data_IF_009696112272
#
_entry.id   IF_009696112272
#
_cell.length_a   1.000
_cell.length_b   1.000
_cell.length_c   1.000
_cell.angle_alpha   90.00
_cell.angle_beta   90.00
_cell.angle_gamma   90.00
#
_symmetry.space_group_name_H-M   'P 1'
#
loop_
_entity.id
_entity.type
_entity.pdbx_description
1 polymer ?
#
# COMPACT_ATOMS: atom_id res chain seq x y z
N UNK A 1 -1.41 -10.94 -0.98
CA UNK A 1 -1.16 -10.98 0.66
C UNK A 1 -1.35 -9.28 0.96
N UNK A 2 -0.50 -8.34 0.73
CA UNK A 2 -0.97 -6.99 1.12
C UNK A 2 -2.50 -6.35 0.63
N UNK A 3 -2.77 -6.86 -0.01
CA UNK A 3 -4.51 -6.44 -0.03
C UNK A 3 -5.26 -7.25 1.04
N UNK A 4 -4.91 -8.47 1.27
CA UNK A 4 -5.44 -9.04 2.27
C UNK A 4 -4.87 -8.51 3.31
N UNK A 5 -3.81 -7.98 4.16
CA UNK A 5 -4.03 -7.32 4.98
C UNK A 5 -4.36 -6.04 5.75
N UNK A 6 -4.29 -5.21 4.04
CA UNK A 6 -4.97 -3.83 4.23
C UNK A 6 -6.25 -4.13 4.66
N UNK A 7 -7.25 -4.94 4.39
CA UNK A 7 -8.40 -5.44 4.34
C UNK A 7 -8.59 -5.62 6.40
N UNK A 8 -7.50 -6.50 6.67
CA UNK A 8 -7.46 -6.49 8.22
C UNK A 8 -7.41 -5.61 9.03
N UNK A 9 -6.42 -4.58 8.42
CA UNK A 9 -6.67 -3.28 9.14
C UNK A 9 -7.57 -2.67 8.85
N UNK A 10 -8.57 -2.20 7.36
CA UNK A 10 -9.68 -1.94 7.51
C UNK A 10 -10.80 -2.22 8.37
N UNK A 11 -11.40 -3.88 8.21
CA UNK A 11 -12.41 -4.37 9.04
C UNK A 11 -11.90 -4.20 10.80
N UNK A 12 -10.68 -4.60 10.84
CA UNK A 12 -10.58 -4.39 12.36
C UNK A 12 -11.18 -3.01 12.71
N UNK A 13 -10.50 -1.84 11.79
CA UNK A 13 -11.13 -0.48 12.32
C UNK A 13 -12.29 0.23 12.13
N UNK A 14 -13.33 -0.67 11.34
CA UNK A 14 -14.70 -0.83 11.24
C UNK A 14 -15.31 -0.85 12.20
N UNK A 15 -14.63 -2.30 12.47
CA UNK A 15 -15.60 -2.83 13.84
C UNK A 15 -15.27 -2.23 15.20
N UNK A 16 -14.17 -1.72 15.43
CA UNK A 16 -14.07 -0.32 16.68
C UNK A 16 -14.90 1.28 16.57
N UNK A 17 -15.25 1.51 14.97
CA UNK A 17 -15.60 2.30 14.67
C UNK A 17 -17.61 1.89 15.14
N UNK A 18 -17.67 0.97 14.39
CA UNK A 18 -18.77 0.92 14.61
C UNK A 18 -19.54 0.49 16.44
N UNK A 19 -18.56 -0.33 17.32
CA UNK A 19 -18.77 -0.05 18.52
C UNK A 19 -18.84 0.89 19.01
N UNK A 20 -18.38 2.23 18.76
CA UNK A 20 -17.76 2.98 19.40
C UNK A 20 -19.06 4.15 19.19
N UNK A 21 -19.69 3.35 17.69
CA UNK A 21 -21.04 4.55 17.34
C UNK A 21 -21.88 3.39 18.04
N UNK A 22 -21.78 2.51 18.96
CA UNK A 22 -23.06 2.05 19.46
C UNK A 22 -24.09 1.09 19.12
N UNK A 23 -23.53 0.21 17.56
CA UNK A 23 -24.43 -0.52 16.64
C UNK A 23 -23.47 -1.98 16.34
N UNK A 24 -22.74 -1.79 16.92
CA UNK A 24 -21.84 -3.00 17.45
C UNK A 24 -21.52 -3.56 18.68
N UNK A 25 -21.61 -4.81 19.30
CA UNK A 25 -21.36 -5.31 20.55
C UNK A 25 -19.93 -4.81 21.20
N UNK A 26 -19.55 -4.66 21.97
CA UNK A 26 -17.84 -4.91 22.24
C UNK A 26 -17.19 -6.38 21.94
N UNK A 27 -18.44 -7.73 22.19
CA UNK A 27 -17.63 -8.88 22.07
C UNK A 27 -17.77 -9.10 20.75
N UNK A 28 -18.42 -8.82 20.15
CA UNK A 28 -18.44 -8.68 19.03
C UNK A 28 -16.48 -8.11 17.97
N UNK A 29 -16.89 -6.48 18.32
CA UNK A 29 -15.93 -6.30 18.05
C UNK A 29 -14.26 -6.65 18.53
N UNK A 30 -14.66 -7.56 19.54
CA UNK A 30 -13.27 -8.21 20.02
C UNK A 30 -12.64 -8.82 19.29
N UNK A 31 -14.05 -10.07 19.08
CA UNK A 31 -13.60 -11.46 18.14
C UNK A 31 -13.44 -10.86 16.22
N UNK A 32 -13.88 -10.12 16.23
CA UNK A 32 -13.39 -9.65 14.62
C UNK A 32 -12.19 -8.60 15.26
N UNK A 33 -11.40 -8.47 15.99
CA UNK A 33 -10.14 -7.20 15.97
C UNK A 33 -9.17 -8.93 16.16
N UNK A 34 -9.56 -9.51 16.90
CA UNK A 34 -8.81 -10.72 17.32
C UNK A 34 -8.18 -11.70 16.17
N UNK A 35 -9.32 -11.79 15.35
CA UNK A 35 -9.10 -12.83 13.69
C UNK A 35 -8.45 -11.89 12.79
N UNK A 36 -8.21 -10.86 12.86
CA UNK A 36 -7.98 -9.43 12.03
C UNK A 36 -6.23 -9.38 12.36
N UNK A 37 -5.97 -9.92 13.58
CA UNK A 37 -4.66 -9.87 14.03
C UNK A 37 -4.06 -11.34 13.98
N UNK A 38 -4.86 -12.24 13.42
CA UNK A 38 -4.55 -13.43 13.20
C UNK A 38 -4.13 -13.18 11.52
N UNK A 39 -4.98 -12.73 10.74
CA UNK A 39 -4.51 -12.54 9.72
C UNK A 39 -3.35 -11.66 9.28
N UNK A 40 -3.08 -10.70 10.02
CA UNK A 40 -2.06 -9.80 10.50
C UNK A 40 -0.66 -10.44 10.40
N UNK A 41 -1.07 -11.40 11.83
CA UNK A 41 0.18 -12.70 11.98
C UNK A 41 0.34 -13.60 10.76
N UNK A 42 -0.88 -13.83 9.77
CA UNK A 42 -0.60 -14.94 8.42
C UNK A 42 -0.65 -16.34 9.05
N UNK A 43 -1.32 -16.59 9.97
CA UNK A 43 -1.69 -17.59 10.37
C UNK A 43 -3.16 -17.80 9.67
N UNK A 44 -3.46 -17.10 9.01
CA UNK A 44 -4.69 -17.49 8.36
C UNK A 44 -4.54 -17.09 6.51
N UNK A 45 -3.25 -17.51 6.16
CA UNK A 45 -2.78 -17.31 4.66
C UNK A 45 -3.17 -18.18 3.89
N UNK A 46 -3.85 -19.15 4.09
CA UNK A 46 -4.46 -20.57 3.19
C UNK A 46 -6.02 -20.27 2.81
N UNK A 47 -6.33 -19.62 4.07
CA UNK A 47 -8.20 -19.19 3.85
C UNK A 47 -8.37 -18.15 2.42
N UNK A 48 -7.41 -17.50 1.96
CA UNK A 48 -7.65 -16.23 0.81
C UNK A 48 -7.51 -17.20 -0.77
N UNK A 49 -8.00 -18.23 -0.92
CA UNK A 49 -7.43 -19.06 -2.30
C UNK A 49 -7.96 -18.07 -3.84
N UNK A 50 -8.38 -16.92 -3.39
CA UNK A 50 -8.77 -16.08 -4.68
C UNK A 50 -7.64 -15.66 -5.62
N UNK A 51 -8.05 -16.05 -7.06
CA UNK A 51 -7.00 -15.28 -7.70
C UNK A 51 -7.19 -14.05 -8.27
N UNK A 52 -5.73 -13.47 -8.65
CA UNK A 52 -5.65 -11.98 -9.41
C UNK A 52 -6.76 -11.54 -10.60
N UNK A 53 -7.21 -12.34 -11.35
CA UNK A 53 -8.25 -12.42 -12.32
C UNK A 53 -9.32 -12.37 -11.74
N UNK A 54 -10.52 -11.58 -11.10
CA UNK A 54 -11.36 -11.65 -10.29
C UNK A 54 -12.14 -9.95 -11.06
N UNK A 55 -13.50 -9.74 -10.62
CA UNK A 55 -14.27 -8.56 -10.79
C UNK A 55 -13.00 -7.51 -10.51
N UNK A 56 -13.38 -6.00 -11.36
CA UNK A 56 -12.58 -4.83 -10.76
C UNK A 56 -13.18 -4.20 -9.31
N UNK A 57 -14.71 -4.54 -9.34
CA UNK A 57 -14.92 -4.23 -7.76
C UNK A 57 -14.74 -4.52 -6.43
N UNK A 58 -13.81 -5.88 -6.67
CA UNK A 58 -13.00 -6.07 -5.54
C UNK A 58 -14.02 -6.93 -4.30
N UNK A 59 -15.36 -7.50 -5.08
CA UNK A 59 -16.76 -8.12 -4.36
C UNK A 59 -16.37 -9.49 -3.59
N UNK A 60 -15.31 -9.93 -4.31
CA UNK A 60 -14.96 -11.13 -4.07
C UNK A 60 -14.29 -11.06 -2.71
N UNK A 61 -13.31 -10.34 -3.16
CA UNK A 61 -12.08 -10.09 -1.86
C UNK A 61 -12.37 -9.87 -0.60
N UNK A 62 -13.55 -8.42 -0.73
CA UNK A 62 -14.09 -7.90 0.11
C UNK A 62 -15.07 -9.31 1.28
N UNK A 63 -15.99 -9.96 0.18
CA UNK A 63 -16.78 -10.79 0.67
C UNK A 63 -16.02 -12.00 1.69
N UNK A 64 -14.71 -13.23 0.90
CA UNK A 64 -13.63 -13.96 1.13
C UNK A 64 -13.11 -13.30 2.70
N UNK A 65 -12.33 -11.87 2.65
CA UNK A 65 -12.32 -11.62 4.34
C UNK A 65 -13.52 -11.75 5.31
N UNK A 66 -14.75 -11.14 4.80
CA UNK A 66 -15.89 -11.12 5.90
C UNK A 66 -16.10 -12.68 6.56
N UNK A 67 -16.23 -13.36 5.22
CA UNK A 67 -16.82 -15.17 5.45
C UNK A 67 -15.10 -15.89 6.45
N UNK A 68 -13.67 -15.11 6.37
CA UNK A 68 -12.87 -15.87 6.97
C UNK A 68 -13.12 -15.09 8.35
N UNK A 69 -12.98 -13.69 8.83
CA UNK A 69 -13.44 -13.36 9.96
C UNK A 69 -14.77 -14.13 10.58
N UNK A 70 -15.80 -14.20 9.95
CA UNK A 70 -17.03 -14.91 10.56
C UNK A 70 -16.67 -16.19 10.84
N UNK A 71 -16.18 -16.87 10.22
CA UNK A 71 -15.80 -18.12 10.53
C UNK A 71 -14.74 -18.31 11.62
N UNK A 72 -13.94 -17.92 11.16
CA UNK A 72 -12.76 -17.75 12.44
C UNK A 72 -13.08 -18.00 13.90
N UNK A 73 -14.20 -16.63 13.35
CA UNK A 73 -14.71 -16.38 15.10
C UNK A 73 -15.54 -17.14 15.69
N UNK A 74 -16.38 -17.90 14.98
CA UNK A 74 -17.14 -18.79 15.40
C UNK A 74 -16.73 -19.80 16.00
N UNK A 75 -15.27 -20.58 15.50
CA UNK A 75 -14.28 -21.15 15.55
C UNK A 75 -13.35 -21.35 16.45
N UNK A 76 -12.98 -19.55 16.92
CA UNK A 76 -12.39 -19.34 18.25
C UNK A 76 -13.85 -19.54 19.57
N UNK A 77 -15.15 -19.27 19.40
CA UNK A 77 -15.97 -19.87 20.12
C UNK A 77 -16.29 -21.20 20.73
N UNK A 78 -15.43 -21.94 19.89
CA UNK A 78 -15.86 -23.53 20.29
C UNK A 78 -16.23 -24.38 19.71
N UNK A 79 -16.72 -23.83 18.38
CA UNK A 79 -17.71 -24.20 17.30
C UNK A 79 -17.21 -24.74 16.09
N UNK A 80 -18.01 -26.17 15.50
CA UNK A 80 -17.23 -26.18 14.32
C UNK A 80 -17.94 -25.93 13.54
N UNK A 81 -16.64 -25.30 11.96
CA UNK A 81 -17.31 -25.24 10.69
C UNK A 81 -18.40 -25.95 10.13
N UNK A 82 -19.16 -24.65 9.57
CA UNK A 82 -20.22 -25.47 8.63
C UNK A 82 -21.40 -26.06 9.62
N UNK A 83 -21.95 -25.84 11.14
CA UNK A 83 -22.49 -26.30 11.93
C UNK A 83 -23.32 -25.50 12.72
N UNK A 84 -24.50 -24.86 12.96
CA UNK A 84 -25.33 -24.15 14.11
C UNK A 84 -24.75 -22.36 13.27
N UNK A 85 -25.55 -21.84 13.95
CA UNK A 85 -25.57 -20.12 13.32
C UNK A 85 -24.89 -19.29 13.88
N UNK A 86 -23.60 -18.80 13.15
CA UNK A 86 -22.65 -18.35 13.53
C UNK A 86 -22.98 -16.67 14.09
N UNK A 87 -22.24 -16.61 15.47
CA UNK A 87 -22.58 -15.31 15.97
C UNK A 87 -22.15 -14.28 15.52
N UNK A 88 -20.74 -13.82 14.55
CA UNK A 88 -21.16 -12.84 13.67
C UNK A 88 -21.29 -13.05 12.55
N UNK A 89 -22.19 -12.17 11.91
CA UNK A 89 -22.89 -12.81 10.73
C UNK A 89 -21.91 -11.94 9.70
N UNK A 90 -21.13 -12.44 8.44
CA UNK A 90 -20.18 -12.07 7.44
C UNK A 90 -20.68 -10.47 7.06
N UNK A 91 -22.28 -9.85 6.82
CA UNK A 91 -22.59 -9.10 6.20
C UNK A 91 -23.22 -7.97 7.22
N UNK A 92 -23.57 -8.51 8.26
CA UNK A 92 -24.32 -7.69 9.18
C UNK A 92 -23.99 -7.20 9.66
N UNK A 93 -22.19 -8.10 10.39
CA UNK A 93 -21.30 -7.44 11.39
C UNK A 93 -19.98 -7.49 11.41
N UNK A 94 -19.53 -7.55 10.17
CA UNK A 94 -18.06 -7.58 9.77
C UNK A 94 -17.99 -6.66 8.80
N UNK A 95 -18.90 -6.33 7.67
CA UNK A 95 -19.00 -6.16 6.91
C UNK A 95 -20.02 -4.41 7.05
N UNK A 96 -20.47 -3.83 8.76
CA UNK A 96 -21.13 -2.95 8.97
C UNK A 96 -20.70 -2.04 8.44
N UNK A 97 -21.51 -1.02 7.99
CA UNK A 97 -21.24 0.45 7.75
C UNK A 97 -20.49 0.50 6.36
N UNK A 98 -20.72 -0.52 5.86
CA UNK A 98 -19.39 -0.64 4.56
C UNK A 98 -20.03 -1.07 3.43
N UNK A 99 -19.48 -1.31 1.87
CA UNK A 99 -20.10 -1.63 1.05
C UNK A 99 -18.53 -2.09 0.07
N UNK A 100 -18.24 -3.28 -0.71
CA UNK A 100 -17.17 -3.44 -1.14
C UNK A 100 -16.77 -2.47 -2.59
N UNK A 101 -17.50 -1.42 -2.82
CA UNK A 101 -17.22 -0.18 -3.37
C UNK A 101 -16.31 0.93 -2.89
N UNK A 102 -16.35 1.28 -1.31
CA UNK A 102 -15.69 1.55 -0.65
C UNK A 102 -14.26 1.17 0.16
N UNK A 103 -14.68 -0.37 0.87
CA UNK A 103 -13.55 -0.99 1.40
C UNK A 103 -12.58 -1.62 0.47
N UNK A 104 -12.66 -1.70 -1.13
CA UNK A 104 -11.63 -2.55 -1.85
C UNK A 104 -10.79 -1.41 -2.50
N UNK A 105 -11.02 -0.30 -2.46
CA UNK A 105 -10.49 0.99 -2.71
C UNK A 105 -9.69 1.75 -1.64
N UNK A 106 -10.44 1.41 -0.44
CA UNK A 106 -9.29 1.69 0.51
C UNK A 106 -8.57 0.80 1.26
N UNK A 107 -8.48 -0.83 0.75
CA UNK A 107 -7.48 -1.33 0.74
C UNK A 107 -6.69 -1.56 -0.16
N UNK A 108 -6.69 -0.94 -1.41
CA UNK A 108 -5.72 -0.26 -2.63
C UNK A 108 -4.79 0.91 -1.68
N UNK A 109 -5.77 1.50 -1.01
CA UNK A 109 -4.40 2.57 -1.24
C UNK A 109 -3.89 2.00 0.70
N UNK A 110 -4.23 1.68 1.23
CA UNK A 110 -3.29 1.27 2.45
C UNK A 110 -2.44 0.18 1.93
N UNK A 111 -2.29 -0.95 0.74
CA UNK A 111 -1.60 -1.45 0.02
C UNK A 111 -0.37 -0.93 0.05
N UNK A 112 -0.84 -0.34 -1.26
CA UNK A 112 0.40 0.51 -2.14
C UNK A 112 0.57 1.71 -1.16
N UNK A 113 0.08 2.56 -0.04
CA UNK A 113 1.03 3.35 0.94
C UNK A 113 2.02 2.72 1.96
N UNK A 114 1.59 1.19 2.00
CA UNK A 114 2.71 0.83 2.92
C UNK A 114 3.87 0.19 2.35
N UNK A 115 3.63 -0.49 0.88
CA UNK A 115 4.45 -1.09 0.23
C UNK A 115 5.44 0.33 -0.56
N UNK A 116 5.11 1.26 -0.60
CA UNK A 116 6.04 2.30 -1.18
C UNK A 116 6.82 2.89 0.16
N UNK A 117 5.86 3.24 1.50
CA UNK A 117 6.96 3.45 2.14
C UNK A 117 7.63 2.96 2.95
N UNK A 118 7.63 1.35 3.25
CA UNK A 118 8.30 0.32 3.94
C UNK A 118 9.22 -0.55 3.03
N UNK A 119 9.19 -0.68 1.52
CA UNK A 119 9.52 -1.40 0.55
C UNK A 119 10.65 -0.67 -0.29
N UNK A 120 9.35 0.64 -0.83
CA UNK A 120 10.35 0.97 -1.76
C UNK A 120 11.41 2.07 -1.67
N UNK A 121 10.74 2.76 -0.87
CA UNK A 121 11.48 3.92 -0.45
C UNK A 121 12.61 3.58 0.36
N UNK A 122 12.84 2.28 1.40
CA UNK A 122 14.13 2.20 2.00
C UNK A 122 15.05 1.41 0.96
N UNK A 123 14.72 0.54 0.07
CA UNK A 123 15.44 0.34 -1.51
C UNK A 123 15.92 1.22 -2.33
N UNK A 124 15.34 2.06 -2.20
CA UNK A 124 15.95 3.01 -3.08
C UNK A 124 16.78 4.05 -2.42
N UNK A 125 16.89 4.60 -1.47
CA UNK A 125 17.67 5.04 -0.44
C UNK A 125 19.14 4.35 -0.11
N UNK A 126 18.92 2.84 -0.15
CA UNK A 126 19.98 1.92 -0.01
C UNK A 126 20.92 2.57 -1.02
N UNK A 127 20.17 2.02 -2.17
CA UNK A 127 20.75 2.00 -3.27
C UNK A 127 21.63 3.03 -3.84
N UNK A 128 20.80 4.32 -2.99
CA UNK A 128 21.50 5.99 -3.31
C UNK A 128 22.62 5.87 -2.36
N UNK A 129 22.92 5.99 -1.36
CA UNK A 129 23.48 5.99 -0.11
C UNK A 129 24.91 4.98 -1.18
N UNK A 130 25.09 3.66 -1.22
CA UNK A 130 25.53 2.98 -1.66
C UNK A 130 26.76 3.95 -3.09
N UNK A 131 25.25 4.57 -4.26
CA UNK A 131 26.16 5.16 -5.63
C UNK A 131 26.89 6.09 -4.71
N UNK A 132 26.23 7.23 -3.66
CA UNK A 132 26.78 7.82 -2.85
C UNK A 132 27.72 7.70 -2.56
N UNK A 133 28.70 6.33 -1.97
CA UNK A 133 29.91 6.17 -1.54
C UNK A 133 30.78 5.77 -2.50
N UNK A 134 30.39 5.58 -4.04
CA UNK A 134 31.22 5.30 -4.56
C UNK A 134 31.05 6.36 -5.31
N UNK A 135 30.09 7.53 -5.50
CA UNK A 135 31.22 8.69 -5.57
C UNK A 135 32.04 9.56 -5.27
N UNK A 136 31.95 9.06 -3.77
CA UNK A 136 33.13 10.02 -2.69
C UNK A 136 34.74 9.32 -3.61
N UNK A 137 34.37 7.57 -3.17
CA UNK A 137 35.59 7.26 -3.85
C UNK A 137 36.01 7.09 -5.23
N UNK A 138 34.71 7.53 -5.91
CA UNK A 138 36.00 7.86 -6.97
C UNK A 138 35.89 9.24 -7.80
N UNK A 139 36.31 10.36 -6.68
CA UNK A 139 36.12 11.38 -6.93
C UNK A 139 37.49 11.97 -7.57
N UNK A 140 38.38 11.35 -7.45
CA UNK A 140 39.73 11.46 -8.05
C UNK A 140 40.01 10.44 -9.07
N UNK A 141 39.23 9.58 -9.80
CA UNK A 141 39.60 9.16 -10.84
C UNK A 141 39.12 9.42 -11.97
N UNK A 142 40.03 10.17 -12.86
CA UNK A 142 39.61 10.44 -14.12
C UNK A 142 39.46 10.10 -15.23
N UNK A 143 38.41 10.39 -16.09
CA UNK A 143 38.35 9.37 -17.07
C UNK A 143 37.84 10.43 -18.07
N UNK A 144 37.84 9.79 -19.70
CA UNK A 144 37.16 10.62 -20.58
C UNK A 144 35.10 10.72 -20.64
N UNK A 145 34.89 11.50 -20.58
CA UNK A 145 33.61 12.14 -21.05
C UNK A 145 33.21 11.78 -21.94
N UNK A 146 31.79 10.75 -22.30
CA UNK A 146 31.57 10.57 -23.94
C UNK A 146 29.92 11.35 -24.05
N UNK A 147 29.82 12.32 -25.10
CA UNK A 147 28.91 12.43 -26.07
C UNK A 147 28.68 11.97 -27.92
N UNK A 148 27.26 11.47 -27.79
CA UNK A 148 27.30 10.94 -28.96
C UNK A 148 28.11 9.64 -28.79
N UNK A 149 28.08 8.88 -27.91
CA UNK A 149 29.03 7.86 -27.96
C UNK A 149 30.26 7.87 -28.03
N UNK A 150 30.71 9.24 -28.23
CA UNK A 150 32.02 8.90 -28.25
C UNK A 150 33.02 9.89 -27.59
N UNK A 151 34.27 9.96 -27.62
CA UNK A 151 35.13 10.66 -26.64
C UNK A 151 34.61 12.14 -26.21
N UNK A 152 34.71 12.99 -25.14
CA UNK A 152 34.58 14.41 -25.29
C UNK A 152 35.61 14.28 -24.47
N UNK A 153 35.44 15.92 -23.13
CA UNK A 153 36.07 16.64 -22.25
C UNK A 153 35.89 15.55 -20.96
N UNK A 154 37.38 15.73 -20.67
CA UNK A 154 37.49 15.07 -19.21
C UNK A 154 36.58 15.24 -17.84
N UNK A 155 35.93 13.98 -16.69
CA UNK A 155 35.64 14.30 -16.16
C UNK A 155 36.27 13.33 -14.99
N UNK A 156 35.38 13.37 -13.66
CA UNK A 156 35.64 11.82 -12.83
C UNK A 156 34.93 11.50 -12.60
N UNK A 157 35.20 10.00 -12.30
CA UNK A 157 34.36 8.95 -12.40
C UNK A 157 33.30 9.41 -11.16
N UNK A 158 33.66 9.88 -9.88
CA UNK A 158 32.89 10.70 -9.06
C UNK A 158 31.57 11.22 -9.22
N UNK A 159 31.77 12.57 -10.55
CA UNK A 159 30.87 13.24 -11.02
C UNK A 159 29.80 12.62 -11.70
N UNK A 160 30.30 11.37 -12.46
CA UNK A 160 29.51 10.62 -13.41
C UNK A 160 28.18 10.00 -12.26
N UNK A 161 29.05 9.15 -11.08
CA UNK A 161 27.90 8.77 -10.16
C UNK A 161 26.83 9.53 -9.13
N UNK A 162 27.51 10.78 -9.40
CA UNK A 162 26.77 12.10 -8.38
C UNK A 162 25.65 12.27 -9.36
N UNK A 163 25.48 12.12 -10.61
CA UNK A 163 24.48 12.55 -11.46
C UNK A 163 23.43 11.14 -10.96
N UNK A 164 23.96 9.74 -11.15
CA UNK A 164 22.84 9.09 -10.28
C UNK A 164 22.22 8.79 -9.32
N UNK A 165 22.85 9.30 -8.12
CA UNK A 165 22.55 10.07 -7.00
C UNK A 165 21.46 11.09 -6.73
N UNK A 166 21.73 11.82 -7.89
CA UNK A 166 20.95 13.20 -7.90
C UNK A 166 19.56 12.51 -8.36
N UNK A 167 19.70 11.61 -9.83
CA UNK A 167 18.39 11.31 -10.46
C UNK A 167 17.83 10.40 -9.03
N UNK A 168 18.20 9.56 -7.86
CA UNK A 168 17.49 8.97 -7.08
C UNK A 168 16.71 9.61 -5.81
N UNK A 169 17.14 10.79 -5.36
CA UNK A 169 16.76 11.76 -4.58
C UNK A 169 15.26 12.59 -5.48
N UNK A 170 15.75 12.92 -7.08
CA UNK A 170 14.62 13.54 -7.48
C UNK A 170 13.55 11.92 -7.08
N UNK A 171 13.77 10.81 -7.69
CA UNK A 171 12.46 9.72 -7.64
C UNK A 171 11.83 9.48 -6.34
N UNK A 172 12.75 9.53 -5.03
CA UNK A 172 12.49 9.50 -3.84
C UNK A 172 11.34 10.47 -3.37
N UNK A 173 12.02 11.81 -3.73
CA UNK A 173 10.87 12.84 -3.53
C UNK A 173 9.68 12.79 -4.52
N UNK A 174 9.55 12.59 -5.86
CA UNK A 174 8.64 12.26 -5.90
C UNK A 174 8.08 10.94 -5.60
N UNK A 175 8.27 10.13 -5.55
CA UNK A 175 7.70 8.84 -4.72
C UNK A 175 6.92 9.30 -2.93
N UNK A 176 7.43 10.35 -2.56
CA UNK A 176 7.30 11.02 -1.19
C UNK A 176 5.88 11.68 -1.47
N UNK A 177 5.82 12.44 -2.68
CA UNK A 177 4.75 13.73 -2.87
C UNK A 177 3.69 12.83 -3.19
N UNK A 178 3.22 11.38 -3.71
CA UNK A 178 2.27 10.72 -3.95
C UNK A 178 1.77 10.61 -2.40
N UNK A 179 2.49 9.86 -1.40
CA UNK A 179 2.03 9.61 0.11
C UNK A 179 0.93 10.51 0.18
N UNK A 180 0.60 11.39 0.12
CA UNK A 180 -0.31 12.62 1.14
C UNK A 180 -1.58 12.00 0.12
N UNK A 181 -1.68 11.95 -1.06
CA UNK A 181 -3.16 11.85 -2.50
C UNK A 181 -3.14 10.12 -1.59
N UNK A 182 -2.58 9.18 -1.71
CA UNK A 182 -2.77 7.87 -0.98
C UNK A 182 -3.40 7.76 0.47
N UNK A 183 -3.18 8.50 1.01
CA UNK A 183 -3.58 9.12 2.19
C UNK A 183 -4.52 8.81 2.64
N UNK A 184 -5.55 9.22 1.41
CA UNK A 184 -6.81 9.42 1.35
C UNK A 184 -7.63 7.75 1.07
N UNK A 185 -8.70 7.84 1.98
CA UNK A 185 -9.36 6.94 1.64
C UNK A 185 -10.96 6.70 1.78
N UNK A 186 -11.82 5.85 0.58
CA UNK A 186 -12.96 5.80 0.29
C UNK A 186 -13.77 5.54 1.30
N UNK A 187 -13.55 5.15 2.31
CA UNK A 187 -14.32 4.33 3.46
C UNK A 187 -14.93 5.32 3.94
N UNK A 188 -16.57 4.80 4.35
CA UNK A 188 -17.73 5.62 4.77
C UNK A 188 -18.34 6.32 3.81
N UNK A 189 -17.92 6.21 2.31
CA UNK A 189 -18.78 6.48 1.04
C UNK A 189 -19.68 5.18 1.24
N UNK A 190 -20.03 4.69 1.58
CA UNK A 190 -20.85 3.16 0.64
C UNK A 190 -20.87 2.87 -0.36
N UNK A 191 -22.17 2.71 -1.11
CA UNK A 191 -22.18 2.01 -2.47
C UNK A 191 -21.74 3.11 -3.43
N UNK A 192 -22.09 4.29 -3.32
CA UNK A 192 -21.67 5.35 -4.18
C UNK A 192 -21.13 6.80 -3.39
N UNK A 193 -20.79 6.98 -2.88
CA UNK A 193 -19.95 8.01 -2.28
C UNK A 193 -21.15 8.91 -1.28
N UNK A 194 -22.39 8.50 -1.34
CA UNK A 194 -23.37 9.12 0.29
C UNK A 194 -23.13 9.04 0.96
N UNK A 195 -22.54 7.76 1.84
CA UNK A 195 -22.54 7.55 3.32
C UNK A 195 -24.00 6.83 3.77
N UNK A 196 -24.67 6.21 2.91
CA UNK A 196 -25.45 5.54 3.40
C UNK A 196 -26.11 4.36 4.07
N UNK A 197 -26.36 4.22 5.11
CA UNK A 197 -26.45 3.36 6.42
C UNK A 197 -25.29 3.59 7.24
N UNK A 198 -24.56 4.68 7.31
CA UNK A 198 -23.60 5.37 8.06
C UNK A 198 -23.79 5.98 9.18
N UNK A 199 -23.35 5.75 10.51
CA UNK A 199 -23.65 6.79 11.37
C UNK A 199 -22.79 7.70 11.35
N UNK A 200 -23.59 9.28 11.52
CA UNK A 200 -22.84 9.94 11.62
C UNK A 200 -21.13 10.42 12.28
N UNK A 201 -20.10 10.71 10.93
CA UNK A 201 -18.86 10.73 11.34
C UNK A 201 -17.92 9.19 11.41
N UNK A 202 -18.78 8.36 10.93
CA UNK A 202 -17.97 7.03 10.56
C UNK A 202 -16.78 7.09 9.85
N UNK A 203 -16.82 7.60 8.59
CA UNK A 203 -16.07 8.06 7.82
C UNK A 203 -14.83 8.60 8.25
N UNK A 204 -14.82 10.01 9.34
CA UNK A 204 -13.32 10.26 9.62
C UNK A 204 -13.00 9.44 11.09
N UNK A 205 -14.13 8.50 11.65
CA UNK A 205 -13.70 7.85 12.94
C UNK A 205 -12.71 6.45 12.18
N UNK A 206 -13.21 6.05 11.24
CA UNK A 206 -12.40 4.93 10.89
C UNK A 206 -11.52 4.81 10.60
N UNK A 207 -10.93 6.35 9.48
CA UNK A 207 -9.60 6.73 9.25
C UNK A 207 -8.72 6.66 10.03
N UNK A 208 -9.46 7.63 10.84
CA UNK A 208 -8.52 7.67 12.12
C UNK A 208 -7.70 6.06 12.84
N UNK A 209 -9.02 4.93 13.11
CA UNK A 209 -8.64 4.04 13.61
C UNK A 209 -7.49 3.20 12.60
N UNK A 210 -7.68 3.34 11.14
CA UNK A 210 -6.79 2.94 10.58
C UNK A 210 -5.58 3.61 10.71
N UNK A 211 -5.18 4.86 10.92
CA UNK A 211 -4.29 5.15 10.71
C UNK A 211 -3.52 5.47 12.17
N UNK A 212 -4.09 5.00 13.50
CA UNK A 212 -3.37 4.45 14.82
C UNK A 212 -2.88 3.19 14.60
N UNK A 213 -4.18 1.56 13.81
CA UNK A 213 -3.48 0.62 13.83
C UNK A 213 -2.29 0.51 12.58
N UNK A 214 -1.85 0.95 11.57
CA UNK A 214 -1.04 1.17 10.81
C UNK A 214 0.21 1.93 10.99
N UNK A 215 0.01 2.97 12.07
CA UNK A 215 0.97 4.38 12.50
C UNK A 215 1.43 4.80 10.85
N UNK A 216 0.61 4.99 10.00
CA UNK A 216 0.27 5.78 9.16
C UNK A 216 -0.93 7.28 8.82
N UNK A 217 -0.03 8.16 8.40
CA UNK A 217 -1.22 9.42 8.78
C UNK A 217 -2.49 9.12 7.58
N UNK A 218 -3.14 8.13 7.73
CA UNK A 218 -4.66 8.14 6.83
C UNK A 218 -5.77 9.12 7.45
N UNK A 219 -6.75 9.44 6.55
CA UNK A 219 -7.59 10.14 6.49
C UNK A 219 -8.53 10.22 5.79
N UNK A 220 -9.97 10.36 5.57
CA UNK A 220 -11.22 10.29 4.84
C UNK A 220 -10.97 11.37 3.89
N UNK A 221 -11.27 10.47 2.69
CA UNK A 221 -11.31 11.31 1.37
C UNK A 221 -12.52 12.77 1.47
N UNK A 222 -11.89 14.04 0.57
CA UNK A 222 -13.03 15.14 1.30
C UNK A 222 -13.91 15.08 0.47
N UNK A 223 -13.66 13.79 -0.75
CA UNK A 223 -14.79 14.19 -1.60
C UNK A 223 -14.73 12.28 -2.30
N UNK A 224 -16.25 11.41 -1.36
CA UNK A 224 -16.39 10.31 -1.35
C UNK A 224 -17.03 9.63 -3.20
N UNK A 225 -17.46 10.57 -3.68
CA UNK A 225 -17.99 10.37 -5.04
C UNK A 225 -16.67 10.21 -5.99
N UNK A 226 -15.71 10.67 -6.24
CA UNK A 226 -14.09 10.59 -6.70
C UNK A 226 -13.59 9.77 -5.75
N UNK A 227 -13.17 9.38 -5.01
CA UNK A 227 -12.43 8.62 -4.14
C UNK A 227 -12.90 7.13 -4.29
N UNK A 228 -14.41 6.81 -4.68
CA UNK A 228 -14.58 5.30 -5.03
C UNK A 228 -14.67 5.45 -6.31
N UNK A 229 -15.06 6.63 -7.26
CA UNK A 229 -14.81 6.06 -8.32
C UNK A 229 -13.76 6.26 -9.47
N UNK A 230 -12.75 6.88 -9.12
CA UNK A 230 -11.09 7.23 -9.58
C UNK A 230 -10.16 6.32 -8.52
N UNK A 231 -9.07 5.83 -9.11
CA UNK A 231 -7.74 5.48 -9.20
C UNK A 231 -6.97 6.27 -8.84
N UNK A 232 -6.91 8.03 -8.87
CA UNK A 232 -6.15 8.85 -9.47
C UNK A 232 -4.98 8.63 -8.80
N UNK A 233 -4.97 8.76 -7.35
CA UNK A 233 -3.92 8.69 -6.40
C UNK A 233 -2.74 6.88 -6.86
N UNK A 234 -2.95 5.81 -7.40
CA UNK A 234 -2.31 4.85 -7.62
C UNK A 234 -1.52 5.17 -8.76
N UNK A 235 -2.48 5.83 -10.05
CA UNK A 235 -2.07 6.08 -11.03
C UNK A 235 -1.01 7.33 -11.01
N UNK A 236 -0.61 8.25 -10.27
CA UNK A 236 0.27 9.39 -9.79
C UNK A 236 1.54 8.29 -8.90
N UNK A 237 1.20 7.41 -8.14
CA UNK A 237 2.31 6.72 -7.35
C UNK A 237 2.94 6.09 -8.76
N UNK A 238 2.28 5.15 -9.48
CA UNK A 238 2.58 4.67 -10.65
C UNK A 238 3.58 5.06 -11.50
N UNK A 239 2.85 6.39 -12.07
CA UNK A 239 3.74 7.25 -12.56
C UNK A 239 5.17 7.86 -12.11
N UNK A 240 5.34 7.51 -10.67
CA UNK A 240 6.41 8.06 -9.77
C UNK A 240 7.46 6.95 -10.06
N UNK A 241 6.54 5.75 -9.49
CA UNK A 241 7.57 4.43 -10.11
C UNK A 241 8.04 4.29 -11.24
N UNK A 242 6.89 4.59 -12.24
CA UNK A 242 7.77 4.14 -13.95
C UNK A 242 9.20 5.53 -14.05
N UNK A 243 8.96 6.76 -13.63
CA UNK A 243 9.96 7.75 -13.35
C UNK A 243 11.30 7.36 -13.19
N UNK A 244 11.12 6.56 -11.48
CA UNK A 244 12.36 5.93 -11.13
C UNK A 244 12.88 4.80 -12.00
N UNK A 245 11.82 4.27 -12.53
CA UNK A 245 12.02 2.62 -13.09
C UNK A 245 13.46 3.22 -14.35
N UNK A 246 12.73 4.15 -14.86
CA UNK A 246 13.63 4.87 -15.94
C UNK A 246 15.29 5.22 -15.95
N UNK A 247 15.13 5.75 -14.33
CA UNK A 247 16.20 6.56 -14.27
C UNK A 247 17.22 5.22 -13.55
N UNK A 248 16.41 4.13 -12.79
CA UNK A 248 17.21 3.12 -12.88
C UNK A 248 17.78 2.17 -14.08
N UNK A 249 17.30 1.90 -15.42
CA UNK A 249 17.40 0.94 -16.46
C UNK A 249 18.62 2.41 -17.26
N UNK A 250 18.66 3.46 -17.29
CA UNK A 250 19.69 3.95 -17.74
C UNK A 250 21.39 4.14 -16.62
N UNK A 251 20.67 4.25 -15.40
CA UNK A 251 22.28 3.95 -14.19
C UNK A 251 22.60 2.43 -14.87
N UNK A 252 21.65 1.66 -14.36
CA UNK A 252 21.79 0.19 -15.21
C UNK A 252 22.71 -0.07 -16.94
N UNK A 253 22.54 0.77 -17.43
CA UNK A 253 22.83 0.91 -18.70
C UNK A 253 24.34 1.55 -18.89
N UNK A 254 24.35 2.20 -17.78
CA UNK A 254 25.53 3.37 -18.09
C UNK A 254 27.03 2.25 -17.40
N UNK A 255 26.81 1.69 -16.50
CA UNK A 255 27.51 1.06 -15.55
C UNK A 255 28.08 -0.22 -16.10
N UNK A 256 26.71 -1.13 -16.81
CA UNK A 256 27.11 -2.01 -17.64
C UNK A 256 28.13 -1.01 -18.90
N UNK A 257 28.21 -0.14 -19.69
CA UNK A 257 29.06 0.34 -20.50
C UNK A 257 30.69 0.56 -20.06
N UNK A 258 30.58 1.67 -18.64
CA UNK A 258 31.51 1.51 -17.91
C UNK A 258 32.62 0.60 -17.47
N UNK A 259 32.15 -0.92 -17.76
CA UNK A 259 32.11 -1.88 -17.51
C UNK A 259 32.65 -2.84 -18.44
N UNK A 260 32.63 -2.04 -20.12
CA UNK A 260 32.75 -2.69 -20.87
C UNK A 260 34.04 -2.75 -21.52
N UNK A 261 34.54 -4.04 -21.70
CA UNK A 261 35.73 -4.17 -22.37
C UNK A 261 36.92 -4.45 -20.84
N UNK A 262 38.50 -4.79 -21.55
CA UNK A 262 39.54 -4.84 -20.00
C UNK A 262 40.31 -3.53 -20.58
N UNK A 263 39.88 -3.02 -21.48
CA UNK A 263 41.07 -1.39 -21.54
C UNK A 263 39.97 0.34 -21.75
N UNK A 264 38.95 0.31 -22.06
CA UNK A 264 37.48 1.23 -22.07
C UNK A 264 36.61 1.01 -21.69
N UNK A 265 36.67 1.00 -21.00
CA UNK A 265 34.63 0.56 -19.87
C UNK A 265 34.45 2.29 -19.59
#
# INVERSE_FOLDING_TARGET
>A
KEIIEAFAFLKKAAAYTNSDCGILSTEKRDLIAQVCDEILAGKLADQFPLVIWQTGSGTQSNMNVNEVVSNRAHVLQGNKLGKGTTFIHPNDDVNKSQSSNDTYPTAMHIAAYKAVLEVTIPGVEKLRDTLQAKSTAFKDVVKIGRTHLMDATPLTLGQEFSGYVSQLNHGLKALRNTLDHLAELALGGTAVGTGINTPKGYDVKVAAYIAQFTNIPFRTAENKFEALAAHDALVETHGALKQLAVSLMKIGNDIRMLASGPRSG
#
